data_IF_509467918892
#
_entry.id   IF_509467918892
#
_cell.length_a   1.000
_cell.length_b   1.000
_cell.length_c   1.000
_cell.angle_alpha   90.00
_cell.angle_beta   90.00
_cell.angle_gamma   90.00
#
_symmetry.space_group_name_H-M   'P 1'
#
loop_
_entity.id
_entity.type
_entity.pdbx_description
1 polymer ?
#
# COMPACT_ATOMS: atom_id res chain seq x y z
N UNK A 1 -19.96 -7.34 -10.79
CA UNK A 1 -19.49 -6.91 -9.41
C UNK A 1 -20.33 -6.37 -8.99
N UNK A 2 -20.62 -4.93 -10.08
CA UNK A 2 -21.19 -3.74 -9.49
C UNK A 2 -22.70 -3.92 -9.44
N UNK A 3 -23.14 -4.51 -10.48
CA UNK A 3 -24.66 -5.04 -10.36
C UNK A 3 -24.99 -5.83 -8.83
N UNK A 4 -23.82 -6.64 -8.18
CA UNK A 4 -24.10 -7.29 -6.95
C UNK A 4 -23.73 -6.20 -5.93
N UNK A 5 -22.97 -5.43 -6.17
CA UNK A 5 -22.74 -4.37 -5.01
C UNK A 5 -23.74 -3.23 -4.75
N UNK A 6 -24.63 -3.04 -5.68
CA UNK A 6 -26.07 -2.70 -5.81
C UNK A 6 -27.18 -3.31 -5.47
N UNK A 7 -26.91 -4.92 -5.06
CA UNK A 7 -27.95 -5.24 -4.43
C UNK A 7 -27.72 -5.69 -2.26
N UNK A 8 -26.60 -4.94 -2.09
CA UNK A 8 -26.08 -4.86 -0.68
C UNK A 8 -27.05 -3.30 -0.12
N UNK A 9 -27.24 -3.74 0.99
CA UNK A 9 -27.52 -2.12 1.67
C UNK A 9 -26.51 -2.17 2.80
N UNK A 10 -26.12 -0.78 2.72
CA UNK A 10 -24.58 -0.66 2.81
C UNK A 10 -24.78 0.14 4.39
N UNK A 11 -25.72 0.69 4.85
CA UNK A 11 -26.52 1.55 5.83
C UNK A 11 -26.41 2.97 5.62
N UNK A 12 -26.84 3.92 6.58
CA UNK A 12 -26.85 5.11 6.61
C UNK A 12 -25.53 5.71 6.79
N UNK A 13 -24.65 5.29 6.72
CA UNK A 13 -22.99 5.36 7.10
C UNK A 13 -21.78 4.77 6.52
N UNK A 14 -21.94 4.68 5.34
CA UNK A 14 -20.54 4.51 4.64
C UNK A 14 -20.00 5.87 4.63
N UNK A 15 -18.25 5.39 6.01
CA UNK A 15 -18.00 6.21 6.16
C UNK A 15 -16.55 6.44 5.55
N UNK A 16 -16.53 4.88 5.01
CA UNK A 16 -15.34 4.65 3.99
C UNK A 16 -15.31 5.24 2.49
N UNK A 17 -14.52 4.56 1.76
CA UNK A 17 -14.45 4.86 0.34
C UNK A 17 -14.00 3.25 -0.17
N UNK A 18 -14.48 2.73 -1.19
CA UNK A 18 -14.12 1.20 -1.35
C UNK A 18 -13.43 1.63 -3.58
N UNK A 19 -12.46 0.62 -3.29
CA UNK A 19 -11.59 0.94 -4.49
C UNK A 19 -11.85 -0.16 -5.70
N UNK A 20 -12.10 -0.43 -6.70
CA UNK A 20 -11.91 -1.13 -7.55
C UNK A 20 -11.95 -0.90 -8.71
N UNK A 21 -10.77 -1.43 -9.04
CA UNK A 21 -10.37 -2.00 -10.45
C UNK A 21 -9.94 -3.38 -11.00
N UNK A 22 -9.83 -3.00 -12.31
CA UNK A 22 -9.31 -4.79 -13.25
C UNK A 22 -8.41 -4.35 -13.94
N UNK A 23 -7.46 -5.24 -15.01
CA UNK A 23 -6.66 -5.60 -15.55
C UNK A 23 -7.18 -4.68 -16.90
N UNK A 24 -8.33 -4.22 -17.28
CA UNK A 24 -8.38 -3.63 -18.71
C UNK A 24 -8.15 -1.93 -18.67
N UNK A 25 -8.14 -1.61 -17.17
CA UNK A 25 -8.35 -0.18 -16.80
C UNK A 25 -9.52 0.60 -16.38
N UNK A 26 -10.57 -0.13 -16.16
CA UNK A 26 -11.46 -0.05 -15.66
C UNK A 26 -11.42 0.15 -13.98
N UNK A 27 -11.90 1.03 -13.24
CA UNK A 27 -11.81 1.75 -12.30
C UNK A 27 -13.28 2.46 -11.59
N UNK A 28 -13.48 2.17 -10.33
CA UNK A 28 -14.35 3.09 -9.53
C UNK A 28 -14.13 2.71 -8.07
N UNK A 29 -14.60 3.77 -7.70
CA UNK A 29 -14.58 4.63 -6.01
C UNK A 29 -16.08 4.48 -5.67
N UNK A 30 -16.27 3.52 -4.82
CA UNK A 30 -17.47 3.69 -4.38
C UNK A 30 -17.83 4.04 -3.11
N UNK A 31 -18.80 5.33 -2.68
CA UNK A 31 -18.92 5.96 -1.30
C UNK A 31 -20.04 6.24 -1.22
N UNK A 32 -20.46 7.01 -0.06
CA UNK A 32 -21.82 7.57 0.12
C UNK A 32 -22.08 8.90 -0.45
N UNK A 33 -23.38 9.28 -1.34
CA UNK A 33 -23.58 10.21 -1.13
C UNK A 33 -24.25 11.21 -1.43
N UNK A 34 -24.92 12.45 -1.72
CA UNK A 34 -25.63 13.56 -0.51
C UNK A 34 -26.71 12.95 0.08
N UNK A 35 -27.46 12.41 -0.85
CA UNK A 35 -28.34 11.71 -0.42
C UNK A 35 -28.29 10.28 0.86
N UNK A 36 -27.27 9.92 0.74
CA UNK A 36 -26.89 8.89 2.03
C UNK A 36 -26.87 7.62 1.05
N UNK A 37 -27.42 7.59 -0.65
CA UNK A 37 -27.13 6.07 -1.21
C UNK A 37 -26.06 6.01 -1.50
N UNK A 38 -25.67 5.02 -2.12
CA UNK A 38 -24.92 4.56 -2.72
C UNK A 38 -24.11 5.70 -4.04
N UNK A 39 -22.82 6.29 -4.00
CA UNK A 39 -22.40 6.77 -5.30
C UNK A 39 -20.87 5.70 -5.95
N UNK A 40 -21.42 5.74 -7.21
CA UNK A 40 -20.41 5.28 -8.13
C UNK A 40 -19.30 6.51 -8.83
N UNK A 41 -17.92 6.19 -8.55
CA UNK A 41 -17.46 7.39 -8.89
C UNK A 41 -16.58 7.14 -10.16
N UNK A 42 -16.11 7.30 -11.54
CA UNK A 42 -15.53 6.46 -12.40
C UNK A 42 -14.50 7.54 -13.14
N UNK A 43 -13.50 6.67 -13.46
CA UNK A 43 -13.06 8.01 -14.93
C UNK A 43 -13.54 7.88 -16.23
N UNK A 44 -13.71 8.93 -16.96
CA UNK A 44 -14.05 9.41 -17.99
C UNK A 44 -13.73 8.50 -19.09
N UNK A 45 -14.54 7.92 -19.86
CA UNK A 45 -14.34 6.69 -21.18
C UNK A 45 -13.05 7.40 -22.05
N UNK A 46 -12.36 6.72 -21.88
CA UNK A 46 -11.35 7.51 -22.65
C UNK A 46 -9.62 8.13 -22.48
N UNK A 47 -9.84 8.61 -21.10
CA UNK A 47 -8.91 8.67 -20.42
C UNK A 47 -8.36 8.57 -19.15
N UNK A 48 -7.35 8.58 -19.02
CA UNK A 48 -6.49 8.57 -17.79
C UNK A 48 -6.40 7.52 -16.55
N UNK A 49 -6.78 8.27 -15.46
CA UNK A 49 -6.26 7.65 -14.03
C UNK A 49 -7.65 8.85 -13.29
N UNK A 50 -7.74 7.22 -12.16
CA UNK A 50 -8.76 7.87 -10.63
C UNK A 50 -7.78 8.07 -9.60
N UNK A 51 -7.51 9.18 -9.06
CA UNK A 51 -7.41 9.33 -7.95
C UNK A 51 -8.00 9.64 -6.65
N UNK A 52 -8.15 8.92 -5.26
CA UNK A 52 -8.69 9.02 -4.36
C UNK A 52 -7.56 8.95 -3.27
N UNK A 53 -8.44 10.32 -1.70
CA UNK A 53 -7.46 10.41 -1.00
C UNK A 53 -8.48 10.39 0.85
N UNK A 54 -8.76 11.14 1.48
CA UNK A 54 -9.37 10.70 2.81
C UNK A 54 -10.48 11.83 2.59
N UNK A 55 -11.14 12.41 1.07
CA UNK A 55 -12.12 12.88 0.94
C UNK A 55 -13.09 12.48 0.20
N UNK A 56 -14.36 12.12 0.45
CA UNK A 56 -15.22 11.18 -0.09
C UNK A 56 -15.32 11.61 -2.11
N UNK A 57 -15.12 11.05 -2.93
CA UNK A 57 -15.04 12.05 -4.28
C UNK A 57 -16.39 12.49 -4.77
N UNK A 58 -17.41 11.92 -4.45
CA UNK A 58 -19.05 12.20 -4.50
C UNK A 58 -19.16 13.23 -4.19
N UNK A 59 -18.99 13.92 -2.51
CA UNK A 59 -18.89 14.62 -2.31
C UNK A 59 -18.00 15.19 -1.33
N UNK A 60 -17.08 16.25 -2.55
CA UNK A 60 -15.80 16.49 -2.01
C UNK A 60 -15.84 17.46 -0.67
N UNK A 61 -16.92 18.00 -0.42
CA UNK A 61 -17.11 18.62 1.50
C UNK A 61 -17.28 18.01 2.19
N UNK A 62 -17.59 17.25 2.17
CA UNK A 62 -17.48 15.69 3.08
C UNK A 62 -16.18 15.15 3.18
N UNK A 63 -15.25 16.07 4.18
CA UNK A 63 -13.45 15.42 3.81
C UNK A 63 -12.63 17.09 4.34
N UNK A 64 -10.92 15.93 3.04
CA UNK A 64 -10.28 17.12 4.15
C UNK A 64 -10.09 17.82 2.47
N UNK A 65 -10.88 18.02 2.06
CA UNK A 65 -10.44 19.17 -0.03
C UNK A 65 -10.85 20.39 0.53
N UNK A 66 -9.72 21.19 -0.47
CA UNK A 66 -8.62 20.14 -1.00
C UNK A 66 -7.48 19.49 -0.57
N UNK A 67 -6.74 18.55 -1.34
CA UNK A 67 -6.10 17.73 -0.36
C UNK A 67 -4.76 17.57 -1.30
N UNK A 68 -3.19 18.08 -0.55
CA UNK A 68 -2.17 17.94 -1.57
C UNK A 68 -1.57 17.03 -2.18
N UNK A 69 -2.07 15.81 -1.27
CA UNK A 69 -1.71 14.49 -1.51
C UNK A 69 -2.28 14.21 -3.06
N UNK A 70 -3.80 14.18 -3.07
CA UNK A 70 -4.77 14.13 -4.47
C UNK A 70 -4.50 14.95 -5.28
N UNK A 71 -4.24 16.46 -5.07
CA UNK A 71 -3.32 16.99 -6.43
C UNK A 71 -1.77 16.92 -7.09
N UNK A 72 -1.00 16.33 -5.76
CA UNK A 72 0.48 15.93 -6.57
C UNK A 72 0.01 14.67 -6.87
N UNK A 73 -0.89 13.54 -6.96
CA UNK A 73 -0.62 12.31 -7.76
C UNK A 73 -1.41 12.64 -9.01
N UNK A 74 -2.76 13.12 -9.23
CA UNK A 74 -3.23 13.97 -9.42
C UNK A 74 -2.33 14.82 -11.19
N UNK A 75 -1.37 15.44 -10.74
CA UNK A 75 -0.32 16.51 -11.48
C UNK A 75 0.55 15.18 -11.65
N UNK A 76 0.94 14.55 -11.04
CA UNK A 76 2.41 13.39 -11.72
C UNK A 76 1.53 12.34 -13.02
N UNK A 77 0.32 12.06 -12.44
CA UNK A 77 -0.33 10.87 -13.55
C UNK A 77 -0.71 11.58 -14.98
N UNK A 78 -1.02 12.86 -14.72
CA UNK A 78 -0.97 13.42 -15.47
C UNK A 78 -0.08 13.96 -16.74
N UNK A 79 0.91 13.73 -16.58
CA UNK A 79 2.45 13.79 -17.20
C UNK A 79 2.50 12.54 -17.98
N UNK A 80 1.65 11.27 -17.90
CA UNK A 80 2.08 9.87 -18.49
C UNK A 80 1.48 10.66 -19.62
N UNK A 81 2.79 10.40 -20.63
CA UNK A 81 2.29 10.62 -22.22
C UNK A 81 1.78 9.10 -22.35
N UNK A 82 2.19 8.12 -22.18
CA UNK A 82 1.87 6.83 -22.64
C UNK A 82 1.25 5.33 -21.91
N UNK A 83 1.35 4.20 -22.30
CA UNK A 83 1.08 3.54 -21.18
C UNK A 83 3.12 2.63 -20.69
N UNK A 84 3.89 3.00 -21.68
CA UNK A 84 4.79 2.55 -21.45
C UNK A 84 5.74 3.85 -20.14
N UNK A 85 4.77 4.61 -20.09
CA UNK A 85 5.69 5.64 -19.07
C UNK A 85 4.92 4.88 -17.34
N UNK A 86 4.17 4.55 -17.00
CA UNK A 86 2.96 3.81 -16.05
C UNK A 86 3.70 2.58 -15.81
N UNK A 87 4.98 3.04 -15.02
CA UNK A 87 5.71 1.93 -14.80
C UNK A 87 5.43 1.29 -13.29
N UNK A 88 6.00 0.56 -12.38
CA UNK A 88 5.93 0.47 -11.29
C UNK A 88 7.11 1.34 -10.46
N UNK A 89 8.12 1.21 -10.76
CA UNK A 89 9.13 2.75 -10.51
C UNK A 89 8.40 4.27 -10.85
N UNK A 90 7.45 4.31 -11.61
CA UNK A 90 6.97 5.52 -11.62
C UNK A 90 5.75 5.00 -10.55
N UNK A 91 5.10 4.39 -10.77
CA UNK A 91 3.81 4.57 -9.36
C UNK A 91 4.56 4.68 -7.89
N UNK A 92 5.46 4.08 -7.80
CA UNK A 92 6.57 3.97 -6.66
C UNK A 92 6.85 5.69 -6.25
N UNK A 93 7.46 6.26 -7.15
CA UNK A 93 7.64 7.68 -6.95
C UNK A 93 6.47 8.48 -6.77
N UNK A 94 5.38 8.45 -7.48
CA UNK A 94 4.13 8.90 -6.74
C UNK A 94 3.70 8.80 -5.38
N UNK A 95 3.70 7.31 -4.81
CA UNK A 95 4.01 7.07 -3.54
C UNK A 95 4.73 7.71 -2.59
N UNK A 96 6.08 8.11 -3.22
CA UNK A 96 7.16 8.66 -2.54
C UNK A 96 6.66 9.80 -2.63
N UNK A 97 6.39 11.32 -3.59
CA UNK A 97 5.65 12.20 -3.31
C UNK A 97 4.73 12.48 -2.60
N UNK A 98 3.46 11.55 -2.07
CA UNK A 98 2.44 11.57 -1.10
C UNK A 98 2.13 10.87 -0.14
N UNK A 99 3.50 10.49 0.28
CA UNK A 99 3.66 9.94 1.85
C UNK A 99 3.14 11.11 2.99
N UNK A 100 3.01 10.33 4.05
CA UNK A 100 3.13 11.28 5.19
C UNK A 100 4.16 11.00 6.12
N UNK A 101 5.24 11.51 6.21
CA UNK A 101 6.26 11.12 7.48
C UNK A 101 5.70 12.31 8.45
N UNK A 102 5.92 12.12 9.61
CA UNK A 102 5.81 13.10 10.72
C UNK A 102 5.68 12.60 12.38
N UNK A 103 5.60 13.28 13.38
CA UNK A 103 5.41 12.97 14.65
C UNK A 103 4.21 11.77 14.96
N UNK A 104 3.03 11.95 14.94
CA UNK A 104 1.91 11.16 15.12
C UNK A 104 1.04 10.38 13.89
N UNK A 105 1.60 10.58 12.90
CA UNK A 105 0.70 10.03 11.67
C UNK A 105 2.30 9.93 10.88
N UNK A 106 2.32 8.75 10.09
CA UNK A 106 3.26 7.91 9.42
C UNK A 106 1.99 7.01 8.07
N UNK A 107 2.68 7.20 7.09
CA UNK A 107 2.62 6.11 5.98
C UNK A 107 3.08 4.94 6.43
N UNK A 108 2.44 3.69 6.77
CA UNK A 108 3.23 2.66 7.08
C UNK A 108 2.88 1.22 5.67
N UNK A 109 2.69 1.52 5.41
CA UNK A 109 3.02 0.50 4.16
C UNK A 109 2.13 1.18 2.69
N UNK A 110 2.83 0.85 1.68
CA UNK A 110 2.17 1.21 0.39
C UNK A 110 1.88 -0.10 -0.41
N UNK A 111 1.56 0.03 -1.79
CA UNK A 111 1.24 -1.35 -2.12
C UNK A 111 1.10 -0.70 -4.05
N UNK A 112 1.69 -1.12 -4.68
CA UNK A 112 1.56 -0.94 -5.94
C UNK A 112 1.24 -2.67 -6.85
N UNK A 113 -0.19 -2.22 -7.37
CA UNK A 113 -0.67 -3.62 -8.25
C UNK A 113 -0.45 -3.35 -9.86
N UNK A 114 0.29 -4.43 -10.21
CA UNK A 114 0.23 -4.68 -11.40
C UNK A 114 -0.70 -5.34 -12.13
N UNK A 115 -1.61 -5.09 -12.32
CA UNK A 115 -2.84 -6.26 -12.94
C UNK A 115 -2.78 -7.13 -14.02
N UNK A 116 -1.77 -6.73 -14.88
CA UNK A 116 -1.54 -7.30 -16.25
C UNK A 116 -0.56 -8.64 -15.87
N UNK A 117 0.25 -8.24 -15.37
CA UNK A 117 1.05 -9.66 -14.36
C UNK A 117 0.75 -10.30 -13.42
N UNK A 118 0.01 -10.06 -12.49
CA UNK A 118 -0.61 -10.00 -11.14
C UNK A 118 0.04 -10.25 -10.06
N UNK A 119 1.63 -8.99 -10.53
CA UNK A 119 2.60 -9.02 -9.69
C UNK A 119 1.90 -7.97 -8.21
N UNK A 120 1.90 -7.83 -7.15
CA UNK A 120 2.21 -7.03 -6.52
C UNK A 120 3.10 -6.77 -5.40
N UNK A 121 3.74 -5.17 -5.30
CA UNK A 121 5.03 -4.78 -4.71
C UNK A 121 4.55 -3.85 -3.25
N UNK A 122 5.40 -4.26 -2.47
CA UNK A 122 5.02 -4.17 -1.13
C UNK A 122 6.16 -3.16 -0.56
N UNK A 123 5.82 -1.95 0.13
CA UNK A 123 6.71 -1.08 0.31
C UNK A 123 6.76 -0.45 1.84
N UNK A 124 7.70 -0.71 2.42
CA UNK A 124 7.19 -0.55 3.90
C UNK A 124 7.78 1.05 4.31
N UNK A 125 7.14 1.99 4.97
CA UNK A 125 7.41 3.04 5.63
C UNK A 125 7.45 4.48 4.97
N UNK A 126 8.09 4.09 3.75
CA UNK A 126 8.38 5.16 2.59
C UNK A 126 9.63 4.81 2.19
N UNK A 127 10.34 3.34 1.99
CA UNK A 127 11.19 3.58 0.99
C UNK A 127 10.49 3.00 -0.13
N UNK A 128 10.76 3.33 -1.54
CA UNK A 128 10.08 3.15 -2.48
C UNK A 128 11.09 2.89 -3.18
N UNK A 129 12.41 2.33 -2.91
CA UNK A 129 13.13 2.30 -3.92
C UNK A 129 13.45 0.30 -3.96
N UNK A 130 13.11 -0.16 -2.79
CA UNK A 130 13.78 -1.81 -2.90
C UNK A 130 12.23 -2.15 -2.30
N UNK A 131 11.24 -2.55 -2.96
CA UNK A 131 9.83 -2.95 -2.40
C UNK A 131 9.56 -4.36 -2.45
N UNK A 132 9.21 -5.42 -1.45
CA UNK A 132 8.79 -6.71 -1.79
C UNK A 132 8.16 -7.30 -2.65
N UNK A 133 8.52 -8.03 -4.00
CA UNK A 133 7.61 -8.44 -4.94
C UNK A 133 7.18 -9.76 -4.45
N UNK A 134 5.97 -9.76 -5.08
CA UNK A 134 5.34 -10.81 -5.19
C UNK A 134 4.60 -11.32 -6.36
N UNK A 135 3.96 -12.61 -6.60
CA UNK A 135 3.30 -12.91 -7.75
C UNK A 135 2.09 -13.81 -7.43
N UNK A 136 0.98 -12.93 -7.25
CA UNK A 136 -0.42 -13.33 -6.58
C UNK A 136 -0.32 -15.05 -7.38
N UNK A 137 0.05 -15.62 -8.83
CA UNK A 137 -0.28 -16.37 -9.18
C UNK A 137 1.00 -17.63 -8.62
N UNK A 138 1.93 -17.32 -8.29
CA UNK A 138 2.69 -18.26 -7.33
C UNK A 138 2.34 -18.65 -6.41
N UNK A 139 1.70 -17.21 -5.01
CA UNK A 139 1.23 -17.45 -3.97
C UNK A 139 0.38 -18.24 -3.98
N UNK A 140 -0.78 -18.16 -5.13
CA UNK A 140 -1.64 -19.14 -4.77
C UNK A 140 -1.37 -20.63 -5.22
N UNK A 141 -0.53 -20.71 -6.09
CA UNK A 141 -0.07 -22.18 -6.16
C UNK A 141 0.46 -23.11 -5.18
N UNK A 142 1.15 -22.22 -4.36
CA UNK A 142 2.10 -22.64 -3.28
C UNK A 142 0.77 -22.44 -2.59
N UNK A 143 0.02 -22.35 -1.49
CA UNK A 143 -1.24 -22.50 -1.02
C UNK A 143 -2.14 -23.63 -1.65
N UNK A 144 -2.49 -24.11 -2.46
CA UNK A 144 -3.09 -25.17 -3.55
C UNK A 144 -2.23 -26.01 -2.71
N UNK A 145 -0.93 -26.18 -3.06
CA UNK A 145 -0.28 -27.17 -3.01
C UNK A 145 -0.15 -27.78 -1.79
N UNK A 146 0.42 -26.83 -0.72
CA UNK A 146 0.12 -26.97 0.62
C UNK A 146 -1.33 -27.21 0.91
N UNK A 147 -2.31 -27.21 0.47
CA UNK A 147 -3.41 -27.36 0.89
C UNK A 147 -3.40 -28.77 0.29
N UNK A 148 -3.02 -29.18 -0.38
CA UNK A 148 -3.12 -30.64 -1.43
C UNK A 148 -2.47 -31.23 -0.95
N UNK A 149 -0.86 -30.74 0.05
CA UNK A 149 -0.54 -31.83 1.23
C UNK A 149 -0.96 -32.56 2.25
N UNK A 150 -2.35 -30.98 2.67
CA UNK A 150 -3.24 -31.37 3.66
C UNK A 150 -3.95 -32.34 3.47
N UNK A 151 -4.48 -32.49 2.26
CA UNK A 151 -5.94 -33.58 1.90
C UNK A 151 -5.42 -34.92 2.07
N UNK A 152 -4.21 -35.19 2.41
CA UNK A 152 -3.56 -36.52 2.58
C UNK A 152 -4.42 -36.50 3.92
N UNK A 153 -4.38 -35.67 4.59
CA UNK A 153 -4.87 -35.50 6.28
C UNK A 153 -6.42 -36.20 6.31
N UNK A 154 -7.33 -35.68 5.39
CA UNK A 154 -8.94 -35.74 5.34
C UNK A 154 -9.31 -36.67 5.09
N UNK A 155 -8.67 -37.68 5.16
CA UNK A 155 -9.15 -39.09 5.19
C UNK A 155 -10.16 -39.60 7.03
N UNK A 156 -10.12 -38.64 7.74
CA UNK A 156 -10.37 -38.32 9.04
C UNK A 156 -11.83 -37.92 9.10
N UNK A 157 -12.83 -38.78 9.47
CA UNK A 157 -14.10 -38.92 9.15
C UNK A 157 -15.00 -37.27 9.64
N UNK A 158 -15.54 -36.81 8.38
CA UNK A 158 -16.08 -35.67 8.85
C UNK A 158 -17.39 -35.27 9.87
N UNK A 159 -16.69 -35.01 11.22
CA UNK A 159 -17.07 -34.40 12.18
C UNK A 159 -16.72 -33.19 12.75
N UNK A 160 -17.79 -32.58 12.43
CA UNK A 160 -17.67 -30.54 13.15
C UNK A 160 -16.59 -29.72 12.82
N UNK A 161 -17.05 -28.87 12.31
CA UNK A 161 -16.53 -27.16 12.16
C UNK A 161 -16.35 -26.73 10.75
N UNK A 162 -16.90 -27.07 9.82
CA UNK A 162 -16.61 -25.88 8.57
C UNK A 162 -16.48 -24.57 9.08
N UNK A 163 -15.59 -24.02 9.72
CA UNK A 163 -15.54 -22.32 9.79
C UNK A 163 -14.71 -22.25 9.12
N UNK A 164 -15.78 -21.16 8.19
CA UNK A 164 -15.20 -20.33 6.82
C UNK A 164 -13.94 -19.67 7.40
N UNK A 165 -13.12 -20.41 7.30
CA UNK A 165 -11.56 -19.52 6.81
C UNK A 165 -11.71 -18.36 6.16
N UNK A 166 -12.14 -17.08 6.50
CA UNK A 166 -11.40 -16.07 6.35
C UNK A 166 -10.67 -15.64 5.76
N UNK A 167 -9.95 -15.95 4.91
CA UNK A 167 -8.82 -15.71 4.33
C UNK A 167 -8.62 -14.07 4.32
N UNK A 168 -7.81 -13.54 5.43
CA UNK A 168 -7.13 -12.55 4.80
C UNK A 168 -6.24 -12.08 3.87
N UNK A 169 -5.87 -10.97 3.30
CA UNK A 169 -5.20 -10.58 2.55
C UNK A 169 -3.61 -10.80 3.15
N UNK A 170 -3.51 -10.56 4.35
CA UNK A 170 -2.19 -11.13 4.90
C UNK A 170 -2.15 -12.15 5.29
N UNK A 171 -3.00 -13.31 4.70
CA UNK A 171 -3.14 -14.84 5.06
C UNK A 171 -2.33 -15.36 3.48
N UNK A 172 -2.47 -14.47 2.20
CA UNK A 172 -2.01 -14.69 1.04
C UNK A 172 -0.71 -14.66 1.14
N UNK A 173 0.42 -14.14 1.91
CA UNK A 173 1.62 -13.83 1.78
C UNK A 173 2.43 -15.15 2.51
N UNK A 174 3.43 -15.91 1.90
CA UNK A 174 4.62 -16.70 2.47
C UNK A 174 4.95 -16.01 3.33
N UNK A 175 5.53 -17.28 4.11
CA UNK A 175 6.05 -16.87 5.57
C UNK A 175 7.88 -16.21 5.03
N UNK A 176 8.24 -16.33 4.21
CA UNK A 176 9.51 -16.01 3.54
C UNK A 176 9.14 -14.46 3.07
N UNK A 177 7.84 -14.20 2.52
CA UNK A 177 7.87 -12.93 1.84
C UNK A 177 7.41 -11.89 3.19
N UNK A 178 6.65 -12.68 4.07
CA UNK A 178 6.32 -12.36 5.45
C UNK A 178 7.85 -11.89 6.24
N UNK A 179 8.89 -12.69 6.25
CA UNK A 179 10.20 -12.49 6.74
C UNK A 179 11.03 -11.69 6.51
N UNK A 180 10.99 -11.22 4.99
CA UNK A 180 11.69 -10.30 4.21
C UNK A 180 10.74 -8.83 4.95
N UNK A 181 9.68 -8.79 4.50
CA UNK A 181 9.03 -7.59 4.86
C UNK A 181 9.35 -7.57 6.76
N UNK A 182 9.55 -8.57 7.50
CA UNK A 182 9.42 -8.14 8.83
C UNK A 182 11.18 -7.98 9.10
N UNK A 183 12.38 -8.31 8.21
CA UNK A 183 13.88 -7.85 8.01
C UNK A 183 13.86 -6.20 7.91
N UNK A 184 13.13 -6.03 6.32
CA UNK A 184 13.07 -4.62 6.84
C UNK A 184 12.54 -3.64 7.60
N UNK A 185 11.55 -4.04 8.62
CA UNK A 185 11.19 -3.46 9.46
C UNK A 185 11.87 -3.40 10.69
N UNK A 186 12.56 -4.47 10.76
CA UNK A 186 13.89 -4.57 12.11
C UNK A 186 14.99 -3.75 11.92
N UNK A 187 15.07 -3.62 10.31
CA UNK A 187 16.37 -2.94 10.04
C UNK A 187 16.03 -1.03 9.63
N UNK A 188 14.62 -0.63 9.78
CA UNK A 188 14.35 0.11 9.90
C UNK A 188 14.41 0.88 10.96
N UNK A 189 13.58 -0.19 12.69
CA UNK A 189 13.59 0.23 13.79
C UNK A 189 15.54 0.52 14.73
N UNK A 190 15.85 -0.37 13.37
CA UNK A 190 17.26 -0.26 14.42
C UNK A 190 17.65 1.20 13.84
N UNK A 191 17.78 1.75 12.92
CA UNK A 191 18.41 2.84 11.94
C UNK A 191 17.61 4.09 12.90
N UNK A 192 16.35 3.79 13.03
CA UNK A 192 15.27 4.99 13.36
C UNK A 192 15.88 5.31 15.31
N UNK A 193 16.18 4.26 15.70
CA UNK A 193 16.84 4.13 17.27
C UNK A 193 17.31 4.77 17.44
N UNK A 194 18.81 4.04 16.36
CA UNK A 194 20.20 5.09 16.10
C UNK A 194 19.75 6.74 15.57
N UNK A 195 19.48 7.39 14.94
CA UNK A 195 18.85 8.34 14.58
C UNK A 195 18.33 8.85 16.04
N UNK A 196 17.24 8.64 16.32
CA UNK A 196 16.53 9.08 17.79
C UNK A 196 17.80 9.02 19.23
N UNK A 197 18.51 8.01 19.39
CA UNK A 197 19.69 8.20 20.75
C UNK A 197 20.84 9.34 19.81
N UNK A 198 21.10 9.29 18.66
CA UNK A 198 22.12 9.98 18.36
C UNK A 198 21.45 11.79 18.34
N UNK A 199 19.83 12.14 17.79
CA UNK A 199 19.64 13.16 18.17
C UNK A 199 19.37 13.45 19.72
N UNK A 200 19.15 12.49 20.38
CA UNK A 200 19.00 12.76 22.17
C UNK A 200 20.16 12.97 22.44
N UNK A 201 21.69 12.31 22.29
CA UNK A 201 22.83 12.74 22.61
C UNK A 201 23.44 13.73 22.33
N UNK A 202 23.10 14.56 20.62
CA UNK A 202 22.91 15.65 20.24
C UNK A 202 22.89 16.81 21.19
N UNK A 203 21.68 16.81 21.55
CA UNK A 203 20.94 17.62 22.12
C UNK A 203 20.69 17.77 23.68
N UNK A 204 21.61 16.57 23.85
CA UNK A 204 22.26 16.42 25.66
C UNK A 204 23.58 17.47 26.05
N UNK A 205 24.33 17.02 24.45
CA UNK A 205 25.51 18.11 24.46
C UNK A 205 25.74 18.75 24.08
N UNK A 206 24.80 19.02 23.64
CA UNK A 206 24.16 20.83 23.06
C UNK A 206 23.81 21.61 24.67
N UNK A 207 23.45 21.08 25.59
CA UNK A 207 22.66 21.57 26.26
C UNK A 207 23.42 21.45 27.50
N UNK A 208 24.30 20.44 27.69
CA UNK A 208 25.97 20.28 27.91
C UNK A 208 27.13 20.86 27.88
N UNK A 209 26.70 21.86 26.99
CA UNK A 209 28.37 22.55 26.56
C UNK A 209 29.33 21.73 26.34
N UNK A 210 29.57 20.50 25.61
CA UNK A 210 30.51 19.96 24.67
C UNK A 210 30.46 19.56 23.57
N UNK A 211 31.32 19.96 22.72
CA UNK A 211 31.78 20.16 21.53
C UNK A 211 32.48 19.40 21.32
N UNK A 212 32.87 18.40 20.27
CA UNK A 212 33.19 17.98 18.99
C UNK A 212 32.72 16.33 18.78
N UNK A 213 32.62 16.19 17.27
CA UNK A 213 32.74 14.86 16.72
C UNK A 213 32.42 15.62 15.29
N UNK A 214 33.55 15.61 14.55
CA UNK A 214 33.78 15.18 12.56
C UNK A 214 33.10 14.10 11.99
N UNK A 215 32.65 14.02 11.14
CA UNK A 215 32.77 12.87 10.43
C UNK A 215 32.66 13.66 8.72
N UNK A 216 33.94 13.27 7.85
CA UNK A 216 34.02 13.47 6.44
C UNK A 216 33.47 12.40 5.57
N UNK A 217 33.73 12.27 4.62
CA UNK A 217 33.24 11.30 3.45
C UNK A 217 33.45 9.75 3.32
N UNK A 218 32.40 8.99 3.69
CA UNK A 218 32.91 8.04 2.88
C UNK A 218 32.72 7.47 1.33
N UNK A 219 33.65 7.48 1.07
CA UNK A 219 34.07 7.33 -0.48
C UNK A 219 34.70 5.92 -0.62
N UNK A 220 34.23 4.76 -0.81
CA UNK A 220 34.70 3.20 -1.67
C UNK A 220 33.54 2.29 -2.23
N UNK A 221 33.48 2.83 -3.43
CA UNK A 221 34.02 1.28 -4.35
C UNK A 221 33.86 1.80 -5.20
N UNK A 222 35.59 1.57 -6.25
CA UNK A 222 35.28 1.26 -7.42
C UNK A 222 35.84 0.01 -7.68
N UNK A 223 35.67 -0.48 -8.68
CA UNK A 223 35.94 -2.40 -9.02
C UNK A 223 36.61 -1.99 -10.23
N UNK A 224 37.58 -3.30 -9.98
CA UNK A 224 38.62 -3.79 -11.02
C UNK A 224 40.03 -2.97 -10.40
#
# INVERSE_FOLDING_TARGET
MLELAQTFDFGEEIEGQYHIADATGDAVVISAGRDGELAFTRKDRGDGYLVSTNFNLAVPERGTYPCWRHETATTMLGEVGGENDLTVDYAASILDAIHVEGLWVNTAVSYVFDLNSGDIYLYYLHRFVDGARMSFQEEIEEISESSLYSASFFSAPLGEGLHSRSHYFFDLFSEETLEEARSEIQDYKRERYLCIVVAVIAGAMVVSGLFLVVYGKVKTRQKN
#
